data_IF_307218756323
#
_entry.id   IF_307218756323
#
_cell.length_a   1.000
_cell.length_b   1.000
_cell.length_c   1.000
_cell.angle_alpha   90.00
_cell.angle_beta   90.00
_cell.angle_gamma   90.00
#
_symmetry.space_group_name_H-M   'P 1'
#
loop_
_entity.id
_entity.type
_entity.pdbx_description
1 polymer ?
#
# COMPACT_ATOMS: atom_id res chain seq x y z
N UNK A 1 5.43 8.23 -11.52
CA UNK A 1 6.89 8.53 -11.25
C UNK A 1 7.70 7.54 -12.07
N UNK A 2 8.42 8.52 -12.81
CA UNK A 2 9.70 8.00 -14.15
C UNK A 2 10.73 7.69 -12.74
N UNK A 3 11.15 6.65 -12.52
CA UNK A 3 12.44 6.72 -11.22
C UNK A 3 13.92 7.23 -12.30
N UNK A 4 13.55 8.39 -12.31
CA UNK A 4 15.08 9.34 -12.80
C UNK A 4 15.70 10.28 -11.76
N UNK A 5 15.11 10.28 -10.37
CA UNK A 5 15.38 11.11 -9.57
C UNK A 5 16.18 9.97 -8.80
N UNK A 6 17.78 10.61 -8.78
CA UNK A 6 18.44 9.81 -8.08
C UNK A 6 18.64 10.48 -6.51
N UNK A 7 17.61 11.72 -6.25
CA UNK A 7 17.79 12.22 -5.02
C UNK A 7 16.78 11.52 -4.15
N UNK A 8 17.14 10.97 -2.93
CA UNK A 8 15.96 10.70 -2.03
C UNK A 8 16.06 11.33 -0.91
N UNK A 9 15.16 11.20 0.16
CA UNK A 9 14.82 11.91 1.28
C UNK A 9 14.62 11.15 2.46
N UNK A 10 15.43 10.99 3.45
CA UNK A 10 14.72 9.71 4.25
C UNK A 10 14.42 10.64 5.17
N UNK A 11 12.82 10.53 5.17
CA UNK A 11 12.23 11.05 6.35
C UNK A 11 12.36 10.26 7.82
N UNK A 12 13.15 10.60 8.90
CA UNK A 12 13.37 9.59 9.92
C UNK A 12 12.18 10.11 10.99
N UNK A 13 11.88 9.00 11.74
CA UNK A 13 10.76 8.96 12.79
C UNK A 13 10.89 10.33 13.56
N UNK A 14 10.41 10.66 14.64
CA UNK A 14 10.08 11.39 15.61
C UNK A 14 11.47 11.11 15.93
N UNK A 15 12.20 12.52 16.80
CA UNK A 15 13.21 11.64 17.60
C UNK A 15 12.77 11.17 19.16
N UNK A 16 11.66 10.60 19.74
CA UNK A 16 11.24 10.00 20.59
C UNK A 16 10.99 8.24 19.76
N UNK A 17 11.33 7.88 19.11
CA UNK A 17 11.55 6.98 18.28
C UNK A 17 12.86 6.21 18.24
N UNK A 18 13.88 7.56 18.61
CA UNK A 18 15.16 7.02 18.16
C UNK A 18 15.86 6.83 19.90
N UNK A 19 14.83 7.29 21.01
CA UNK A 19 15.56 7.16 21.95
C UNK A 19 15.11 5.72 22.76
N UNK A 20 15.85 4.80 22.76
CA UNK A 20 14.99 3.20 22.79
C UNK A 20 15.48 3.28 24.23
N UNK A 21 15.98 4.53 25.09
CA UNK A 21 15.69 4.39 26.73
C UNK A 21 14.38 4.86 27.13
N UNK A 22 13.56 5.41 26.14
CA UNK A 22 12.07 5.94 26.13
C UNK A 22 11.11 5.23 26.09
N UNK A 23 11.37 4.46 27.39
CA UNK A 23 9.82 3.73 27.24
C UNK A 23 9.17 2.52 26.25
N UNK A 24 9.46 1.62 26.06
CA UNK A 24 8.79 -0.06 25.67
C UNK A 24 7.86 0.77 24.61
N UNK A 25 6.54 1.26 25.13
CA UNK A 25 5.59 1.48 25.04
C UNK A 25 5.05 2.31 23.86
N UNK A 26 6.11 3.02 23.32
CA UNK A 26 6.07 4.08 22.30
C UNK A 26 6.68 3.98 20.82
N UNK A 27 6.90 2.45 20.75
CA UNK A 27 6.83 2.16 19.08
C UNK A 27 6.28 1.75 18.38
N UNK A 28 6.40 1.30 17.28
CA UNK A 28 5.68 0.60 16.17
C UNK A 28 6.23 -0.76 15.67
N UNK A 29 5.71 -1.57 15.43
CA UNK A 29 6.28 -2.49 14.34
C UNK A 29 5.33 -2.70 12.84
N UNK A 30 6.26 -3.42 12.03
CA UNK A 30 5.53 -3.77 10.76
C UNK A 30 5.12 -5.23 11.05
N UNK A 31 3.96 -5.63 10.47
CA UNK A 31 3.22 -6.82 10.42
C UNK A 31 3.76 -7.30 9.02
N UNK A 32 4.38 -7.87 8.30
CA UNK A 32 4.19 -8.84 6.97
C UNK A 32 3.17 -9.94 6.79
N UNK A 33 2.50 -9.83 6.42
CA UNK A 33 1.35 -11.32 6.45
C UNK A 33 1.22 -11.84 4.70
N UNK A 34 1.74 -12.91 4.99
CA UNK A 34 1.58 -13.56 3.23
C UNK A 34 0.49 -14.52 3.10
N UNK A 35 -0.50 -14.33 2.20
CA UNK A 35 -1.87 -14.71 1.74
C UNK A 35 -1.20 -16.21 1.18
N UNK A 36 -0.13 -16.61 1.29
CA UNK A 36 -0.33 -18.28 0.99
C UNK A 36 -0.32 -18.35 -0.81
N UNK A 37 -0.92 -17.50 -1.19
CA UNK A 37 -1.13 -17.42 -2.76
C UNK A 37 0.18 -16.60 -3.67
N UNK A 38 1.08 -17.77 -4.03
CA UNK A 38 2.70 -17.79 -4.52
C UNK A 38 2.04 -17.33 -6.20
N UNK A 39 1.76 -18.06 -6.85
CA UNK A 39 1.42 -17.69 -8.40
C UNK A 39 0.54 -16.17 -8.87
N UNK A 40 0.81 -15.75 -9.56
CA UNK A 40 -0.24 -15.14 -10.47
C UNK A 40 -1.44 -15.70 -10.84
N UNK A 41 -2.73 -14.87 -10.84
CA UNK A 41 -3.59 -15.44 -11.21
C UNK A 41 -3.11 -15.19 -12.75
N UNK A 42 -3.40 -16.36 -13.42
CA UNK A 42 -2.67 -16.37 -14.98
C UNK A 42 -3.59 -15.48 -15.97
N UNK A 43 -5.57 -15.63 -15.23
CA UNK A 43 -6.46 -15.20 -16.16
C UNK A 43 -6.95 -13.50 -15.64
N UNK A 44 -5.90 -13.20 -15.84
CA UNK A 44 -6.25 -11.90 -15.57
C UNK A 44 -5.65 -10.27 -15.89
N UNK A 45 -5.41 -9.81 -17.32
CA UNK A 45 -4.63 -9.06 -18.01
C UNK A 45 -3.70 -8.13 -16.72
N UNK A 46 -4.08 -7.84 -16.03
CA UNK A 46 -3.45 -7.53 -14.65
C UNK A 46 -3.17 -6.46 -14.24
N UNK A 47 -1.24 -6.41 -14.10
CA UNK A 47 -0.73 -5.88 -13.49
C UNK A 47 -0.34 -4.54 -15.41
N UNK A 48 -0.44 -4.98 -16.17
CA UNK A 48 0.03 -4.40 -17.45
C UNK A 48 -1.57 -3.94 -18.05
N UNK A 49 -2.43 -4.47 -17.90
CA UNK A 49 -3.71 -3.88 -18.11
C UNK A 49 -3.81 -2.55 -17.18
N UNK A 50 -3.40 -2.28 -15.87
CA UNK A 50 -3.86 -1.15 -15.43
C UNK A 50 -2.62 -0.15 -15.50
N UNK A 51 -1.51 -0.29 -16.33
CA UNK A 51 -0.32 0.82 -16.82
C UNK A 51 -1.28 1.29 -18.04
N UNK A 52 -1.48 0.40 -19.19
CA UNK A 52 -2.28 0.75 -20.12
C UNK A 52 -3.47 1.98 -19.68
N UNK A 53 -4.39 1.55 -18.80
CA UNK A 53 -5.30 1.81 -18.75
C UNK A 53 -4.73 3.64 -18.09
N UNK A 54 -3.83 3.35 -17.27
CA UNK A 54 -3.41 4.96 -16.37
C UNK A 54 -2.90 5.73 -17.72
N UNK A 55 -1.91 5.16 -18.66
CA UNK A 55 -1.64 5.85 -19.86
C UNK A 55 -2.71 6.37 -20.74
N UNK A 56 -3.83 5.66 -20.95
CA UNK A 56 -5.16 6.32 -21.90
C UNK A 56 -5.66 7.03 -20.82
N UNK A 57 -5.69 7.03 -19.69
CA UNK A 57 -6.13 8.20 -18.73
C UNK A 57 -5.49 9.30 -18.88
N UNK A 58 -4.52 9.56 -18.73
CA UNK A 58 -3.32 10.35 -19.38
C UNK A 58 -3.21 11.15 -20.21
N UNK A 59 -3.51 10.32 -21.51
CA UNK A 59 -3.78 11.00 -23.13
C UNK A 59 -5.03 11.47 -22.93
N UNK A 60 -6.05 11.08 -22.69
CA UNK A 60 -7.47 12.07 -22.25
C UNK A 60 -7.43 13.14 -21.71
N UNK A 61 -6.32 13.32 -20.43
CA UNK A 61 -6.27 14.53 -19.71
C UNK A 61 -5.87 15.55 -20.16
N UNK A 62 -4.51 14.92 -21.04
CA UNK A 62 -3.26 16.07 -21.79
C UNK A 62 -3.90 16.46 -22.56
N UNK A 63 -4.77 15.67 -23.73
CA UNK A 63 -5.28 16.08 -25.00
C UNK A 63 -6.09 17.04 -24.51
N UNK A 64 -7.19 16.97 -23.22
CA UNK A 64 -8.14 17.41 -23.11
C UNK A 64 -7.37 19.20 -22.37
N UNK A 65 -6.29 19.26 -22.65
CA UNK A 65 -5.48 20.62 -21.72
C UNK A 65 -4.78 21.33 -22.69
N UNK A 66 -5.01 20.46 -23.78
CA UNK A 66 -3.85 21.08 -25.19
C UNK A 66 -2.37 20.98 -24.89
N UNK A 67 -2.19 19.49 -24.01
CA UNK A 67 -0.62 18.97 -23.90
C UNK A 67 -0.32 17.98 -24.67
N UNK A 68 -0.48 17.57 -25.84
CA UNK A 68 -0.85 16.72 -26.53
C UNK A 68 0.69 15.58 -26.93
N UNK A 69 1.72 16.45 -26.84
CA UNK A 69 2.84 16.47 -27.42
C UNK A 69 3.90 15.93 -25.71
N UNK A 70 3.18 15.64 -24.52
CA UNK A 70 3.48 15.67 -23.17
C UNK A 70 3.10 13.54 -22.99
N UNK A 71 4.83 12.85 -22.75
CA UNK A 71 4.30 11.67 -22.86
C UNK A 71 3.10 11.13 -21.70
N UNK A 72 2.23 10.29 -21.95
CA UNK A 72 0.92 10.02 -21.47
C UNK A 72 0.82 9.42 -20.30
N UNK A 73 1.49 10.01 -19.38
CA UNK A 73 1.93 9.52 -17.98
C UNK A 73 1.05 10.39 -16.89
N UNK A 74 0.31 9.95 -16.03
CA UNK A 74 -0.06 10.42 -14.97
C UNK A 74 0.72 11.32 -13.93
N UNK A 75 1.62 11.33 -14.08
CA UNK A 75 3.01 12.08 -13.44
C UNK A 75 2.89 13.47 -13.81
N UNK A 76 2.83 13.20 -15.46
CA UNK A 76 3.15 14.63 -16.32
C UNK A 76 1.56 15.57 -16.47
N UNK A 77 0.44 14.68 -16.02
CA UNK A 77 -0.69 15.76 -15.52
C UNK A 77 -0.76 16.54 -14.30
N UNK A 78 -1.06 17.68 -14.53
CA UNK A 78 -1.21 18.67 -13.09
C UNK A 78 -2.13 18.21 -12.22
N UNK A 79 -2.23 17.89 -11.09
CA UNK A 79 -3.72 18.37 -10.27
C UNK A 79 -4.51 18.80 -10.97
N UNK A 80 -4.45 19.96 -11.35
CA UNK A 80 -5.46 21.27 -12.03
C UNK A 80 -5.89 20.90 -13.03
N UNK A 81 -5.49 20.33 -13.84
CA UNK A 81 -5.86 19.70 -15.03
C UNK A 81 -6.61 18.47 -14.68
N UNK A 82 -6.18 17.92 -13.95
CA UNK A 82 -7.13 16.08 -13.49
C UNK A 82 -8.42 16.93 -13.02
N UNK A 83 -8.54 17.94 -11.70
CA UNK A 83 -9.93 18.36 -11.56
C UNK A 83 -10.60 18.91 -12.71
N UNK A 84 -10.22 19.65 -13.44
CA UNK A 84 -10.99 20.60 -14.30
C UNK A 84 -11.58 19.42 -16.07
N UNK A 85 -10.36 18.22 -15.71
CA UNK A 85 -11.08 17.58 -16.79
C UNK A 85 -11.27 15.91 -16.52
N UNK A 86 -11.57 15.67 -15.44
CA UNK A 86 -11.67 14.32 -14.91
C UNK A 86 -13.32 13.63 -15.51
N UNK A 87 -13.67 14.73 -15.61
CA UNK A 87 -15.27 13.82 -16.18
C UNK A 87 -15.38 13.41 -17.65
N UNK A 88 -14.24 13.99 -17.91
CA UNK A 88 -14.19 13.28 -19.38
C UNK A 88 -13.19 11.92 -19.72
N UNK A 89 -13.51 11.16 -18.62
CA UNK A 89 -12.79 10.29 -18.31
C UNK A 89 -13.87 8.97 -18.14
N UNK A 90 -13.97 7.73 -19.24
CA UNK A 90 -14.28 6.54 -19.05
C UNK A 90 -14.66 6.34 -17.54
N UNK A 91 -15.42 5.52 -17.30
CA UNK A 91 -16.15 5.04 -15.35
C UNK A 91 -14.46 4.24 -14.91
N UNK A 92 -13.70 3.16 -16.26
CA UNK A 92 -12.63 2.53 -15.34
C UNK A 92 -11.59 3.29 -15.45
N UNK A 93 -11.27 4.29 -16.51
CA UNK A 93 -9.89 5.68 -16.72
C UNK A 93 -10.04 6.06 -15.60
N UNK A 94 -11.19 6.60 -14.89
CA UNK A 94 -11.98 7.57 -14.05
C UNK A 94 -11.18 6.42 -12.94
N UNK A 95 -11.90 5.68 -12.52
CA UNK A 95 -10.77 4.97 -11.30
C UNK A 95 -9.57 4.94 -10.92
N UNK A 96 -9.23 4.91 -12.39
CA UNK A 96 -7.69 4.22 -12.01
C UNK A 96 -6.73 5.85 -11.86
N UNK A 97 -7.00 7.38 -12.58
CA UNK A 97 -6.88 8.41 -12.23
C UNK A 97 -7.20 9.04 -10.71
N UNK A 98 -8.53 8.68 -10.19
CA UNK A 98 -8.77 8.69 -8.98
C UNK A 98 -7.56 8.18 -8.20
N UNK A 99 -7.34 6.94 -8.32
CA UNK A 99 -6.15 5.95 -7.38
C UNK A 99 -4.84 6.48 -7.96
N UNK A 100 -4.79 7.19 -8.36
CA UNK A 100 -3.25 7.38 -8.42
C UNK A 100 -2.92 9.19 -8.12
N UNK A 101 -4.27 10.15 -8.60
CA UNK A 101 -4.39 11.12 -7.92
C UNK A 101 -4.61 11.44 -5.97
N UNK A 102 -5.12 10.54 -5.92
CA UNK A 102 -5.50 10.71 -4.08
C UNK A 102 -4.22 9.75 -3.34
N UNK A 103 -3.92 8.80 -4.07
CA UNK A 103 -2.79 7.86 -3.58
C UNK A 103 -1.61 8.66 -3.38
N UNK A 104 -0.88 10.19 -4.49
CA UNK A 104 0.03 11.13 -4.47
C UNK A 104 -0.61 11.98 -3.27
N UNK A 105 -1.72 12.24 -3.28
CA UNK A 105 -1.85 13.43 -1.70
C UNK A 105 -1.88 12.56 -0.41
N UNK A 106 -2.33 11.17 -0.06
CA UNK A 106 -2.34 10.20 0.79
C UNK A 106 -0.16 10.34 0.93
N UNK A 107 0.15 10.16 0.34
CA UNK A 107 1.84 9.56 0.28
C UNK A 107 2.46 11.55 0.96
N UNK A 108 1.67 12.43 0.62
CA UNK A 108 2.00 13.49 1.16
C UNK A 108 1.90 14.21 2.86
N UNK A 109 0.30 13.40 2.85
CA UNK A 109 0.00 13.34 4.21
C UNK A 109 0.56 12.25 5.18
N UNK A 110 0.70 11.50 4.35
CA UNK A 110 1.64 10.68 5.07
C UNK A 110 3.01 10.84 6.06
N UNK A 111 4.06 11.77 4.71
CA UNK A 111 5.08 12.15 5.30
C UNK A 111 4.74 12.89 6.40
N UNK A 112 3.94 13.81 6.75
CA UNK A 112 2.99 15.06 7.57
C UNK A 112 3.08 13.79 8.78
N UNK A 113 2.63 13.09 8.58
CA UNK A 113 1.69 12.24 9.87
C UNK A 113 3.10 11.07 10.60
N UNK A 114 3.78 10.81 9.84
CA UNK A 114 5.16 10.39 9.42
C UNK A 114 6.12 11.17 10.70
N UNK A 115 6.24 12.80 10.16
CA UNK A 115 7.51 13.45 10.67
C UNK A 115 6.94 14.01 11.88
N UNK A 116 5.69 13.94 11.84
CA UNK A 116 4.97 14.23 13.55
C UNK A 116 4.59 13.20 14.12
N UNK A 117 4.87 11.93 14.09
CA UNK A 117 4.61 10.72 15.11
C UNK A 117 3.42 10.16 15.11
N UNK A 118 2.51 11.40 14.37
CA UNK A 118 0.87 10.30 14.28
C UNK A 118 0.88 9.35 13.44
N UNK A 119 1.03 7.92 14.39
CA UNK A 119 1.13 6.61 13.82
C UNK A 119 -0.28 6.08 13.38
N UNK A 120 -1.33 6.87 14.25
CA UNK A 120 -3.30 6.73 13.89
C UNK A 120 -3.16 7.38 12.65
N UNK A 121 -2.84 8.70 12.44
CA UNK A 121 -3.39 8.93 10.93
C UNK A 121 -2.59 8.54 9.69
N UNK A 122 -1.48 7.86 10.35
CA UNK A 122 -0.25 6.94 9.16
C UNK A 122 -1.56 6.44 9.15
N UNK A 123 -1.37 5.45 10.00
CA UNK A 123 -2.14 3.85 10.14
C UNK A 123 -3.59 4.20 9.38
N UNK A 124 -4.64 5.40 9.33
CA UNK A 124 -5.51 5.18 8.69
C UNK A 124 -4.94 5.81 7.23
N UNK A 125 -4.14 6.61 6.92
CA UNK A 125 -3.78 6.91 5.45
C UNK A 125 -3.25 5.46 4.76
N UNK A 126 -2.70 4.55 5.21
CA UNK A 126 -2.34 3.09 4.71
C UNK A 126 -3.54 2.27 4.68
N UNK A 127 -4.51 2.60 5.74
CA UNK A 127 -6.34 1.47 5.01
C UNK A 127 -6.53 2.22 3.93
N UNK A 128 -6.46 3.22 3.79
CA UNK A 128 -7.97 4.16 3.15
C UNK A 128 -7.03 4.12 1.29
N UNK A 129 -5.30 3.61 1.38
CA UNK A 129 -4.48 3.44 0.36
C UNK A 129 -4.92 2.00 -0.21
N UNK A 130 -5.20 0.93 1.02
CA UNK A 130 -5.46 -0.50 0.39
C UNK A 130 -6.50 -0.45 0.22
N UNK A 131 -7.98 0.24 0.52
CA UNK A 131 -9.46 0.64 0.03
C UNK A 131 -9.11 1.13 -1.18
N UNK A 132 -8.34 2.22 -1.45
CA UNK A 132 -8.31 2.65 -2.90
C UNK A 132 -7.83 1.78 -3.72
N UNK A 133 -6.47 1.04 -3.92
CA UNK A 133 -6.38 -0.31 -4.43
C UNK A 133 -7.67 -1.61 -4.87
N UNK A 134 -7.58 -1.79 -3.72
CA UNK A 134 -8.99 -2.35 -3.73
C UNK A 134 -9.95 -2.06 -5.12
N UNK A 135 -10.49 -0.78 -4.51
CA UNK A 135 -11.92 0.07 -5.36
C UNK A 135 -11.62 0.66 -6.08
N UNK A 136 -10.76 1.39 -6.53
CA UNK A 136 -10.41 2.02 -7.49
C UNK A 136 -9.49 1.69 -8.44
N UNK A 137 -8.15 0.85 -7.61
CA UNK A 137 -7.45 0.34 -8.70
C UNK A 137 -7.59 -1.35 -9.12
N UNK A 138 -8.97 -1.72 -8.64
CA UNK A 138 -9.29 -3.09 -8.74
C UNK A 138 -8.33 -4.23 -9.16
N UNK A 139 -7.41 -4.19 -8.00
CA UNK A 139 -6.04 -4.82 -8.04
C UNK A 139 -6.00 -5.81 -6.73
N UNK A 140 -5.70 -6.68 -6.19
CA UNK A 140 -6.51 -8.35 -5.46
C UNK A 140 -6.77 -9.05 -6.05
N UNK A 141 -7.05 -9.77 -4.79
CA UNK A 141 -7.72 -11.48 -5.05
C UNK A 141 -8.50 -11.71 -3.43
N UNK A 142 -8.84 -12.97 -3.69
CA UNK A 142 -10.09 -12.84 -2.56
C UNK A 142 -9.23 -13.27 -1.16
N UNK A 143 -7.74 -14.02 -1.58
CA UNK A 143 -7.54 -14.56 -0.30
C UNK A 143 -6.69 -13.12 0.32
N UNK A 144 -6.21 -12.27 -0.36
CA UNK A 144 -5.20 -10.43 -0.22
C UNK A 144 -6.08 -9.65 0.37
N UNK A 145 -7.91 -9.72 -0.36
CA UNK A 145 -9.33 -9.03 0.66
C UNK A 145 -9.14 -9.86 1.94
N UNK A 146 -9.60 -10.60 2.07
CA UNK A 146 -9.64 -11.69 3.75
C UNK A 146 -8.38 -11.15 4.89
N UNK A 147 -7.11 -11.10 3.63
CA UNK A 147 -6.11 -10.96 5.30
C UNK A 147 -6.12 -9.68 5.44
N UNK A 148 -6.05 -8.63 4.43
CA UNK A 148 -6.61 -7.54 4.94
C UNK A 148 -7.30 -6.64 6.07
N UNK A 149 -8.43 -7.39 5.99
CA UNK A 149 -10.05 -7.28 6.47
C UNK A 149 -9.50 -7.96 7.89
N UNK A 150 -8.59 -9.52 8.26
CA UNK A 150 -7.91 -9.47 9.07
C UNK A 150 -6.98 -8.70 9.62
N UNK A 151 -6.29 -7.90 8.69
CA UNK A 151 -4.94 -6.82 9.59
C UNK A 151 -6.37 -5.74 10.26
N UNK A 152 -7.57 -5.32 9.65
CA UNK A 152 -7.56 -4.78 10.53
C UNK A 152 -8.32 -4.51 11.30
N UNK A 153 -8.89 -6.00 11.71
CA UNK A 153 -9.30 -6.00 12.93
C UNK A 153 -8.51 -6.65 13.87
N UNK A 154 -7.49 -6.69 13.99
CA UNK A 154 -6.18 -7.54 14.71
C UNK A 154 -5.56 -6.13 15.77
N UNK A 155 -5.34 -6.82 16.88
CA UNK A 155 -5.12 -6.03 17.99
C UNK A 155 -3.97 -5.04 17.94
N UNK A 156 -4.57 -3.88 17.86
CA UNK A 156 -3.26 -2.65 17.99
C UNK A 156 -2.66 -2.31 16.47
N UNK A 157 -3.30 -2.41 15.58
CA UNK A 157 -3.58 -2.28 14.01
C UNK A 157 -3.85 -0.97 13.90
N UNK A 158 -2.98 -0.10 13.19
CA UNK A 158 -3.13 1.46 13.01
C UNK A 158 -3.96 1.41 11.70
N UNK A 159 -3.68 0.61 11.21
CA UNK A 159 -3.91 0.35 9.53
C UNK A 159 -3.04 -0.66 8.38
N UNK A 160 -3.01 -1.19 7.94
CA UNK A 160 -2.94 -1.95 6.40
C UNK A 160 -2.93 -1.71 5.29
N UNK A 161 -2.26 -2.33 4.52
CA UNK A 161 -2.80 -2.45 3.30
C UNK A 161 -1.98 -3.47 2.43
N UNK A 162 -2.26 -3.79 0.53
CA UNK A 162 -1.63 -4.81 0.18
C UNK A 162 0.19 -3.74 -0.40
N UNK A 163 1.32 -4.97 -0.06
CA UNK A 163 2.29 -4.54 -0.98
C UNK A 163 3.09 -5.13 -2.01
N UNK A 164 3.35 -4.24 -2.61
CA UNK A 164 3.78 -4.44 -4.27
C UNK A 164 2.50 -4.19 -5.37
N UNK A 165 2.35 -5.52 -6.14
CA UNK A 165 1.08 -5.35 -7.30
C UNK A 165 0.02 -5.31 -7.01
N UNK A 166 -0.26 -6.40 -6.34
CA UNK A 166 -1.45 -6.64 -5.32
C UNK A 166 -2.24 -7.48 -5.94
N UNK A 167 -1.43 -8.50 -6.90
CA UNK A 167 -2.08 -9.44 -7.37
C UNK A 167 -2.22 -11.19 -6.76
N UNK A 168 -1.21 -10.56 -5.60
CA UNK A 168 -0.36 -11.88 -4.79
C UNK A 168 0.24 -11.35 -3.90
N UNK A 169 0.74 -12.45 -3.10
CA UNK A 169 1.68 -12.15 -2.05
C UNK A 169 0.96 -11.75 -0.56
N UNK A 170 1.32 -10.58 -0.25
CA UNK A 170 1.58 -10.06 1.17
C UNK A 170 0.88 -8.93 1.63
N UNK A 171 -0.07 -9.14 2.67
CA UNK A 171 -0.49 -7.20 3.29
C UNK A 171 0.57 -7.00 4.01
N UNK A 172 0.73 -5.44 4.50
CA UNK A 172 1.65 -4.90 5.55
C UNK A 172 0.84 -4.10 6.33
N UNK A 173 0.86 -4.28 7.66
CA UNK A 173 0.27 -3.36 8.49
C UNK A 173 1.30 -3.17 9.33
N UNK A 174 1.08 -1.94 10.12
CA UNK A 174 1.92 -0.71 10.95
C UNK A 174 1.08 -1.45 12.50
N UNK A 175 1.43 -1.43 13.54
CA UNK A 175 1.01 -2.00 14.61
C UNK A 175 1.60 -1.47 15.68
N UNK A 176 1.08 -1.04 16.50
CA UNK A 176 1.56 -0.67 18.18
C UNK A 176 2.80 -1.78 18.51
N UNK A 177 4.04 -1.43 18.75
CA UNK A 177 4.95 -2.45 19.29
C UNK A 177 4.60 -2.98 20.51
N UNK A 178 4.18 -2.57 21.32
CA UNK A 178 3.40 -3.47 22.66
C UNK A 178 2.57 -4.73 22.17
N UNK A 179 1.55 -5.01 21.12
CA UNK A 179 0.74 -5.29 20.58
C UNK A 179 1.55 -6.08 19.75
N UNK A 180 2.24 -5.79 18.94
CA UNK A 180 3.00 -6.92 17.95
C UNK A 180 2.78 -8.43 17.62
N UNK A 181 3.36 -8.79 18.90
CA UNK A 181 3.27 -10.54 19.32
C UNK A 181 1.56 -11.07 19.05
N UNK A 182 0.80 -10.33 19.94
CA UNK A 182 -0.71 -10.31 19.81
C UNK A 182 -1.62 -10.07 18.59
N UNK A 183 -1.26 -9.00 17.94
CA UNK A 183 -1.95 -8.45 16.53
C UNK A 183 -1.38 -9.96 15.79
N UNK A 184 -0.10 -10.66 15.57
CA UNK A 184 0.65 -11.48 14.98
C UNK A 184 -0.27 -13.04 15.25
N UNK A 185 -0.35 -13.31 16.50
CA UNK A 185 -1.22 -14.73 16.51
C UNK A 185 -2.32 -14.27 16.48
N UNK A 186 -3.44 -13.25 16.46
CA UNK A 186 -4.38 -13.50 15.88
C UNK A 186 -4.47 -13.68 14.46
N UNK A 187 -3.51 -12.72 13.57
CA UNK A 187 -3.99 -13.18 12.10
C UNK A 187 -3.62 -14.74 12.29
N UNK A 188 -2.77 -15.15 13.14
CA UNK A 188 -2.15 -16.39 12.04
C UNK A 188 -3.50 -17.54 12.41
N UNK A 189 -4.83 -16.83 13.78
CA UNK A 189 -5.55 -17.56 14.16
C UNK A 189 -6.53 -17.31 12.71
N UNK A 190 -7.16 -16.25 12.74
CA UNK A 190 -8.15 -15.97 12.06
C UNK A 190 -8.10 -16.32 10.79
N UNK A 191 -6.79 -15.98 9.88
CA UNK A 191 -6.72 -16.03 8.39
C UNK A 191 -7.17 -17.42 7.97
N UNK A 192 -6.51 -18.67 8.82
CA UNK A 192 -6.88 -20.04 8.37
C UNK A 192 -7.80 -20.62 8.33
N UNK A 193 -8.85 -19.59 9.10
CA UNK A 193 -10.56 -19.91 9.12
C UNK A 193 -11.02 -19.85 7.72
N UNK A 194 -10.46 -18.50 6.84
CA UNK A 194 -11.32 -18.31 5.45
C UNK A 194 -10.37 -18.54 4.85
N UNK A 195 -9.08 -19.12 4.27
CA UNK A 195 -8.18 -19.71 3.72
C UNK A 195 -7.65 -20.95 3.87
N UNK A 196 -8.53 -21.87 4.25
CA UNK A 196 -7.93 -23.01 5.12
C UNK A 196 -6.52 -24.09 3.69
N UNK A 197 -6.79 -23.86 2.87
CA UNK A 197 -6.26 -24.58 1.25
C UNK A 197 -4.64 -23.65 1.50
N UNK A 198 -4.74 -22.28 1.48
CA UNK A 198 -3.74 -21.34 1.35
C UNK A 198 -2.61 -21.59 2.84
N UNK A 199 -3.61 -21.09 3.96
CA UNK A 199 -2.47 -21.39 5.03
C UNK A 199 -2.49 -22.41 5.46
N UNK A 200 -2.54 -23.99 4.85
CA UNK A 200 -1.84 -25.05 4.88
C UNK A 200 -0.45 -25.86 4.56
N UNK A 201 -0.55 -24.69 3.30
CA UNK A 201 0.96 -24.77 2.41
C UNK A 201 2.09 -23.87 3.23
N UNK A 202 1.43 -23.19 3.69
CA UNK A 202 2.46 -22.03 4.84
C UNK A 202 3.28 -22.61 6.03
N UNK A 203 4.51 -22.76 6.42
CA UNK A 203 4.91 -23.53 7.40
C UNK A 203 4.47 -22.79 8.53
N UNK A 204 4.45 -23.42 9.69
CA UNK A 204 4.24 -22.55 10.99
C UNK A 204 5.27 -21.63 11.28
N UNK A 205 4.65 -20.20 11.55
CA UNK A 205 5.26 -18.98 11.80
C UNK A 205 5.42 -18.09 10.50
N UNK A 206 5.70 -18.63 9.45
CA UNK A 206 6.19 -17.93 8.13
C UNK A 206 4.68 -17.00 7.94
N UNK A 207 4.00 -17.43 8.14
CA UNK A 207 2.63 -16.75 7.54
C UNK A 207 2.13 -15.51 7.87
N UNK A 208 2.95 -14.76 9.16
CA UNK A 208 3.09 -13.79 9.53
C UNK A 208 4.37 -13.42 10.10
N UNK A 209 5.31 -12.49 9.95
CA UNK A 209 6.47 -11.51 10.53
C UNK A 209 6.14 -10.50 10.91
N UNK A 210 6.79 -10.33 12.25
CA UNK A 210 7.32 -9.43 13.01
C UNK A 210 8.39 -8.22 12.14
N UNK A 211 8.35 -7.73 12.03
CA UNK A 211 9.47 -6.98 10.98
C UNK A 211 9.98 -5.65 11.78
N UNK A 212 11.13 -5.19 11.50
CA UNK A 212 12.03 -3.78 11.25
C UNK A 212 12.58 -3.34 10.11
N UNK A 213 13.12 -2.28 10.25
CA UNK A 213 13.52 -1.65 9.00
C UNK A 213 14.74 -2.16 9.09
N UNK A 214 15.46 -2.76 7.78
CA UNK A 214 16.17 -3.54 7.27
C UNK A 214 17.40 -2.75 6.77
N UNK A 215 18.93 -3.05 6.80
CA UNK A 215 20.00 -2.44 5.78
C UNK A 215 19.42 -2.65 4.69
N UNK A 216 20.26 -1.25 3.58
CA UNK A 216 20.77 -1.77 1.96
C UNK A 216 21.74 -2.38 1.96
N UNK A 217 21.49 -2.78 0.86
CA UNK A 217 22.96 -3.84 -0.02
C UNK A 217 24.00 -3.31 0.04
N UNK A 218 24.74 -4.16 0.81
CA UNK A 218 26.19 -4.04 1.07
C UNK A 218 27.17 -5.02 0.59
N UNK A 219 27.78 -4.69 0.07
CA UNK A 219 29.85 -5.25 -0.31
C UNK A 219 29.90 -6.02 1.01
N UNK A 220 30.50 -7.23 1.20
CA UNK A 220 30.95 -7.97 2.26
C UNK A 220 32.35 -8.43 2.10
#
# INVERSE_FOLDING_TARGET
>A
MNCKTTEHKLIRPPKFLEDQEAEPQKGYKILLAFSGLRQALTNNPGYNSRVAECQEAAKVLLNASGNKEVEPFLCNVKPEVYDAHKFKLEPNLAKRAEHYFSENMRVRKGLEAWASGDLRAFGELMTASGLSSIKNYECGCEPLFQLYEVLLRAPGVFGARFSGAGFRGCCVALVDAARATEAAKFVRVEYPKLQPVFASQLSHGTAVLICEAGDCARIF
#
